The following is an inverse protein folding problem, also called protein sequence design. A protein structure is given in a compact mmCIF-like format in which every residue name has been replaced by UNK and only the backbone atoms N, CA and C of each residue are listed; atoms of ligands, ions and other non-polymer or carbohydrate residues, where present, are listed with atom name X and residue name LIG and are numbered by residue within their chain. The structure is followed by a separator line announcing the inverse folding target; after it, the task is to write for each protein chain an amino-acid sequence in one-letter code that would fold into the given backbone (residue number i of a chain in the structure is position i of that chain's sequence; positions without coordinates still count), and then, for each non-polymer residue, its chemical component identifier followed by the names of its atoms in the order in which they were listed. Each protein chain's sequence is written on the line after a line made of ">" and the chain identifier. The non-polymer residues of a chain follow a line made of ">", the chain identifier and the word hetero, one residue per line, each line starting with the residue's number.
data_IF_928464021220
#
_entry.id   IF_928464021220
#
_cell.length_a   1.000
_cell.length_b   1.000
_cell.length_c   1.000
_cell.angle_alpha   90.00
_cell.angle_beta   90.00
_cell.angle_gamma   90.00
#
_symmetry.space_group_name_H-M   'P 1'
#
loop_
_entity.id
_entity.type
_entity.pdbx_description
1 polymer ?
#
# COMPACT_ATOMS: atom_id res chain seq x y z
N UNK A 1 -0.09 24.40 12.83
CA UNK A 1 -0.84 23.44 13.90
C UNK A 1 -0.12 22.25 13.17
N UNK A 2 1.20 21.63 14.10
CA UNK A 2 1.60 20.73 13.68
C UNK A 2 0.19 19.14 14.01
N UNK A 3 -0.55 18.66 13.49
CA UNK A 3 -1.21 17.81 13.70
C UNK A 3 -0.70 16.29 13.56
N UNK A 4 0.15 15.88 14.76
CA UNK A 4 1.18 15.06 15.09
C UNK A 4 0.00 13.49 15.03
N UNK A 5 0.00 13.01 13.73
CA UNK A 5 -0.55 11.54 13.48
C UNK A 5 -0.13 10.54 14.65
N UNK A 6 -1.06 10.05 15.39
CA UNK A 6 -1.02 9.57 16.29
C UNK A 6 -0.24 8.20 15.66
N UNK A 7 1.17 7.55 17.36
CA UNK A 7 1.48 6.66 17.11
C UNK A 7 1.07 5.37 16.10
N UNK A 8 -0.37 4.43 16.53
CA UNK A 8 -1.01 3.69 15.84
C UNK A 8 -1.16 4.08 14.51
N UNK A 9 -1.73 5.45 14.38
CA UNK A 9 -1.97 5.37 12.81
C UNK A 9 -0.44 5.34 11.72
N UNK A 10 0.28 5.95 12.74
CA UNK A 10 2.16 5.69 12.16
C UNK A 10 2.46 4.47 11.23
N UNK A 11 1.89 3.17 12.60
CA UNK A 11 2.62 2.10 12.28
C UNK A 11 1.69 1.83 11.07
N UNK A 12 0.13 1.88 11.01
CA UNK A 12 -0.71 1.51 10.46
C UNK A 12 -0.07 2.45 8.95
N UNK A 13 0.40 3.28 8.45
CA UNK A 13 0.59 3.87 7.75
C UNK A 13 1.88 3.14 6.94
N UNK A 14 2.81 2.50 7.61
CA UNK A 14 3.96 1.87 7.85
C UNK A 14 4.09 0.24 7.21
N UNK A 15 2.70 0.15 7.74
CA UNK A 15 1.97 -1.61 6.92
C UNK A 15 1.66 -1.24 5.93
N UNK A 16 0.71 -0.58 5.76
CA UNK A 16 0.11 -0.48 4.63
C UNK A 16 1.63 -0.34 3.20
N UNK A 17 2.42 1.04 3.64
CA UNK A 17 3.54 0.84 2.93
C UNK A 17 4.19 -0.21 2.46
N UNK A 18 4.75 -1.31 3.69
CA UNK A 18 5.34 -2.12 3.57
C UNK A 18 4.64 -3.30 2.73
N UNK A 19 3.16 -3.24 2.83
CA UNK A 19 2.26 -4.42 1.98
C UNK A 19 2.48 -4.08 0.54
N UNK A 20 2.08 -2.55 0.28
CA UNK A 20 1.99 -1.86 -1.02
C UNK A 20 3.63 -2.77 -2.09
N UNK A 21 4.85 -2.42 -1.34
CA UNK A 21 5.91 -2.91 -1.49
C UNK A 21 6.38 -3.94 -1.81
N UNK A 22 6.12 -4.67 -0.79
CA UNK A 22 5.86 -6.30 -0.96
C UNK A 22 5.27 -6.49 -2.51
N UNK A 23 3.90 -6.23 -2.51
CA UNK A 23 2.98 -6.71 -3.88
C UNK A 23 3.87 -6.34 -4.76
N UNK A 24 3.77 -4.60 -5.36
CA UNK A 24 5.15 -4.28 -5.93
C UNK A 24 6.10 -5.68 -6.63
N UNK A 25 6.94 -5.33 -5.83
CA UNK A 25 7.93 -6.58 -5.49
C UNK A 25 7.40 -8.20 -6.43
N UNK A 26 6.79 -8.13 -5.90
CA UNK A 26 6.13 -9.70 -6.16
C UNK A 26 5.81 -9.69 -8.42
N UNK A 27 4.51 -8.50 -7.78
CA UNK A 27 3.94 -8.26 -9.21
C UNK A 27 5.10 -8.24 -10.20
N UNK A 28 6.12 -7.84 -10.27
CA UNK A 28 7.26 -7.22 -10.95
C UNK A 28 8.00 -8.42 -11.82
N UNK A 29 7.69 -9.72 -10.90
CA UNK A 29 8.95 -10.76 -11.24
C UNK A 29 7.37 -11.63 -12.01
N UNK A 30 5.85 -11.41 -11.99
CA UNK A 30 5.20 -11.75 -12.89
C UNK A 30 5.70 -11.65 -14.60
N UNK A 31 5.33 -12.93 -15.10
CA UNK A 31 5.45 -12.74 -16.82
C UNK A 31 4.62 -11.44 -17.51
N UNK A 32 3.34 -11.44 -17.10
CA UNK A 32 2.30 -10.16 -17.49
C UNK A 32 3.00 -9.04 -16.98
N UNK A 33 4.14 -8.56 -16.24
CA UNK A 33 4.41 -7.48 -15.59
C UNK A 33 4.45 -6.13 -16.38
N UNK A 34 5.10 -6.37 -17.63
CA UNK A 34 4.99 -5.57 -18.74
C UNK A 34 4.28 -5.05 -19.18
N UNK A 35 2.93 -5.91 -19.45
CA UNK A 35 1.45 -5.35 -19.86
C UNK A 35 0.67 -4.37 -19.03
N UNK A 36 0.91 -4.71 -17.93
CA UNK A 36 0.79 -4.00 -16.91
C UNK A 36 1.06 -2.80 -16.41
N UNK A 37 2.36 -2.54 -16.65
CA UNK A 37 3.56 -1.61 -16.26
C UNK A 37 2.90 -0.06 -15.99
N UNK A 38 1.45 0.01 -16.74
CA UNK A 38 1.05 1.24 -16.26
C UNK A 38 0.01 1.13 -14.62
N UNK A 39 0.01 -0.26 -14.34
CA UNK A 39 -0.99 -0.30 -13.19
C UNK A 39 0.15 -0.66 -11.86
N UNK A 40 1.57 -0.95 -12.22
CA UNK A 40 2.52 -1.34 -11.06
C UNK A 40 3.03 0.50 -11.18
N UNK A 41 3.08 1.29 -12.15
CA UNK A 41 3.78 2.56 -12.17
C UNK A 41 2.31 3.46 -10.65
N UNK A 42 1.64 3.18 -10.99
CA UNK A 42 0.15 3.95 -10.23
C UNK A 42 0.26 3.22 -8.49
N UNK A 43 0.65 1.74 -8.74
CA UNK A 43 0.76 1.34 -7.00
C UNK A 43 2.51 1.64 -6.59
N UNK A 44 3.33 2.10 -7.17
CA UNK A 44 4.56 2.59 -7.04
C UNK A 44 4.26 4.38 -6.59
N UNK A 45 3.54 4.40 -7.36
CA UNK A 45 3.00 6.39 -6.32
C UNK A 45 2.69 5.85 -5.91
N UNK A 46 1.08 4.78 -5.61
CA UNK A 46 0.03 5.10 -4.19
C UNK A 46 1.47 4.60 -2.66
N UNK A 47 2.18 3.69 -2.74
CA UNK A 47 3.68 3.80 -1.87
C UNK A 47 4.31 5.33 -1.67
N UNK A 48 4.34 5.94 -2.87
CA UNK A 48 4.91 6.83 -2.65
C UNK A 48 3.86 8.33 -1.56
N UNK A 49 2.99 8.12 -1.73
CA UNK A 49 1.62 9.03 -1.46
C UNK A 49 1.76 8.40 0.20
N UNK A 50 1.63 7.09 0.54
CA UNK A 50 1.17 6.85 1.75
C UNK A 50 2.72 7.15 2.75
N UNK A 51 4.12 6.63 2.16
CA UNK A 51 5.49 7.30 2.57
C UNK A 51 5.06 8.99 2.58
N UNK A 52 4.72 9.89 1.94
CA UNK A 52 4.19 11.16 2.28
C UNK A 52 3.32 11.74 3.69
N UNK A 53 2.68 10.53 4.11
CA UNK A 53 2.26 10.17 5.42
C UNK A 53 2.59 10.32 6.79
N UNK A 54 4.00 9.25 6.19
CA UNK A 54 4.67 9.05 7.58
C UNK A 54 5.99 9.99 7.87
N UNK A 55 5.76 10.33 9.12
CA UNK A 55 6.90 11.00 9.87
C UNK A 55 8.45 10.44 9.69
N UNK A 56 9.20 10.96 8.98
CA UNK A 56 10.52 10.37 8.63
C UNK A 56 11.19 9.92 9.55
N UNK A 57 11.37 9.83 11.11
CA UNK A 57 11.22 9.52 12.46
C UNK A 57 10.39 8.01 12.44
N UNK A 58 9.65 7.49 11.91
CA UNK A 58 8.90 6.68 11.45
C UNK A 58 8.78 5.40 10.59
N UNK A 59 9.80 5.48 9.95
CA UNK A 59 10.27 5.14 8.63
C UNK A 59 11.52 3.93 9.24
N UNK A 60 10.63 2.87 9.74
CA UNK A 60 11.42 1.39 10.08
C UNK A 60 10.99 0.70 9.04
N UNK A 61 11.90 -0.50 8.72
CA UNK A 61 12.67 -1.58 7.91
C UNK A 61 11.16 -2.53 8.72
N UNK A 62 10.24 -2.97 7.68
CA UNK A 62 9.18 -3.89 8.30
C UNK A 62 9.66 -5.18 7.59
N UNK A 63 9.48 -6.39 8.67
CA UNK A 63 9.39 -7.57 8.22
C UNK A 63 8.32 -7.91 7.71
N UNK A 64 7.60 -7.50 6.59
CA UNK A 64 6.74 -8.24 6.00
C UNK A 64 6.49 -9.42 6.08
N UNK A 65 5.21 -10.09 6.57
CA UNK A 65 5.03 -11.87 6.13
C UNK A 65 4.84 -12.02 5.04
N UNK A 66 5.74 -12.48 3.91
CA UNK A 66 5.83 -12.78 3.14
C UNK A 66 4.61 -14.06 2.73
N UNK A 67 3.67 -13.66 2.48
CA UNK A 67 3.03 -14.53 1.63
C UNK A 67 3.22 -14.15 0.19
N UNK A 68 3.34 -15.36 -0.60
CA UNK A 68 3.17 -15.64 -2.46
C UNK A 68 1.71 -15.24 -3.23
N UNK A 69 1.09 -14.30 -2.01
CA UNK A 69 -0.29 -14.00 -2.82
C UNK A 69 -0.50 -11.98 -2.96
N UNK A 70 -0.15 -11.86 -4.06
CA UNK A 70 -0.11 -10.26 -4.07
C UNK A 70 -1.32 -9.81 -3.75
N UNK A 71 -2.77 -10.63 -4.00
CA UNK A 71 -3.96 -10.35 -4.13
C UNK A 71 -4.48 -9.64 -2.32
N UNK A 72 -3.85 -11.32 -1.79
CA UNK A 72 -4.11 -10.64 -0.12
C UNK A 72 -3.17 -9.81 0.53
N UNK A 73 -2.19 -9.53 0.26
CA UNK A 73 -1.31 -8.06 0.65
C UNK A 73 -1.65 -7.08 0.50
N UNK A 74 -2.50 -6.86 -0.85
CA UNK A 74 -3.39 -5.80 -0.97
C UNK A 74 -4.59 -5.90 -0.24
N UNK A 75 -5.45 -6.47 0.17
CA UNK A 75 -6.64 -6.81 0.59
C UNK A 75 -6.18 -6.34 1.96
N UNK A 76 -5.18 -6.85 2.73
CA UNK A 76 -4.73 -6.54 4.27
C UNK A 76 -4.85 -5.09 3.78
N UNK A 77 -3.77 -4.65 2.98
CA UNK A 77 -3.79 -2.79 2.90
C UNK A 77 -4.74 -2.09 2.90
N UNK A 78 -5.71 -2.93 2.36
CA UNK A 78 -7.19 -2.11 2.33
C UNK A 78 -8.20 -2.15 3.55
N UNK A 79 -8.40 -2.98 4.62
CA UNK A 79 -8.55 -3.42 5.46
C UNK A 79 -7.81 -2.40 6.40
N UNK A 80 -6.68 -2.33 6.84
CA UNK A 80 -6.03 -1.25 7.24
C UNK A 80 -6.22 0.29 6.90
N UNK A 81 -6.20 0.43 5.38
CA UNK A 81 -6.86 1.89 5.29
C UNK A 81 -8.32 2.15 5.94
N UNK A 82 -9.47 0.93 6.11
CA UNK A 82 -10.22 1.32 6.21
C UNK A 82 -10.58 1.38 7.70
N UNK A 83 -9.59 1.34 8.78
CA UNK A 83 -9.25 1.59 10.08
C UNK A 83 -8.65 2.84 10.40
N UNK A 84 -8.04 3.38 9.41
CA UNK A 84 -7.73 4.65 10.01
C UNK A 84 -8.53 5.88 10.05
N UNK A 85 -8.08 7.08 10.33
CA UNK A 85 -9.13 8.32 10.84
C UNK A 85 -9.56 8.82 9.79
N UNK A 86 -10.79 9.50 9.67
CA UNK A 86 -11.37 9.59 8.62
C UNK A 86 -10.24 11.20 7.94
N UNK A 87 -9.69 11.47 8.34
CA UNK A 87 -9.08 12.79 7.74
C UNK A 87 -7.88 12.35 6.83
N UNK A 88 -7.23 10.84 7.36
CA UNK A 88 -6.13 10.41 6.58
C UNK A 88 -6.80 9.56 5.69
N UNK A 89 -8.15 8.77 6.06
CA UNK A 89 -8.76 8.25 5.03
C UNK A 89 -9.42 8.96 3.73
N UNK A 90 -9.45 10.50 4.01
CA UNK A 90 -9.87 11.40 2.95
C UNK A 90 -8.52 11.92 1.83
N UNK A 91 -7.52 12.05 2.76
CA UNK A 91 -5.95 12.01 2.23
C UNK A 91 -5.84 11.21 0.95
N UNK A 92 -6.20 9.92 1.66
CA UNK A 92 -5.55 8.72 1.14
C UNK A 92 -6.49 8.12 -0.19
N UNK A 93 -7.95 8.78 -0.29
CA UNK A 93 -9.04 8.10 -1.00
C UNK A 93 -8.23 7.75 -2.72
N UNK A 94 -7.36 8.41 -2.80
CA UNK A 94 -6.75 8.28 -4.26
C UNK A 94 -6.05 6.97 -4.06
N UNK A 95 -4.97 6.76 -2.99
CA UNK A 95 -4.08 5.51 -3.01
C UNK A 95 -5.25 4.15 -2.71
N UNK A 96 -6.35 4.53 -1.89
CA UNK A 96 -7.89 3.50 -1.85
C UNK A 96 -7.86 2.73 -3.27
N UNK A 97 -8.34 4.09 -4.03
CA UNK A 97 -8.83 3.45 -5.07
C UNK A 97 -7.73 2.60 -5.61
N UNK A 98 -6.58 3.16 -6.08
CA UNK A 98 -5.43 2.09 -7.03
C UNK A 98 -5.14 0.62 -6.04
N UNK A 99 -5.38 0.61 -4.70
CA UNK A 99 -5.47 -0.90 -4.40
C UNK A 99 -6.55 -1.78 -4.08
N UNK A 100 -7.48 -0.76 -4.32
CA UNK A 100 -8.40 -1.94 -5.23
C UNK A 100 -8.78 -2.76 -6.08
N UNK A 101 -8.04 -1.63 -7.56
CA UNK A 101 -7.93 -1.45 -8.42
C UNK A 101 -6.71 -2.80 -9.19
N UNK A 102 -5.66 -2.73 -8.04
CA UNK A 102 -4.32 -3.23 -7.89
C UNK A 102 -5.01 -5.02 -7.48
N UNK A 103 -5.18 -4.76 -6.31
CA UNK A 103 -6.34 -6.19 -5.54
C UNK A 103 -6.72 -7.35 -6.86
N UNK A 104 -7.67 -6.30 -7.14
CA UNK A 104 -8.58 -7.34 -8.48
C UNK A 104 -7.84 -7.77 -9.51
N UNK A 105 -6.69 -6.97 -9.94
CA UNK A 105 -5.66 -7.45 -11.06
C UNK A 105 -5.27 -8.32 -10.52
N UNK A 106 -4.50 -8.25 -9.19
CA UNK A 106 -3.38 -9.18 -8.50
C UNK A 106 -4.95 -10.38 -8.26
N UNK A 107 -5.65 -10.96 -8.08
CA UNK A 107 -6.51 -11.76 -8.00
C UNK A 107 -6.79 -12.69 -9.52
N UNK A 108 -6.68 -11.63 -10.57
CA UNK A 108 -6.84 -12.41 -11.88
C UNK A 108 -5.13 -12.90 -12.16
N UNK A 109 -4.28 -12.88 -11.33
CA UNK A 109 -2.96 -13.41 -11.57
C UNK A 109 -2.23 -14.49 -11.09
N UNK A 110 -3.01 -14.71 -9.67
CA UNK A 110 -2.50 -15.82 -9.00
C UNK A 110 -3.03 -17.73 -8.89
#
# INVERSE_FOLDING_TARGET
>A
MTTTTSPETQDKLQQIRALISATSTQLLDHPVALDRAPDLLDLHVAEGQVRLHLDPAHQDALDVLVTDRPAVLLGEALDLMDTLPESDRAALHAVHVVLTRAADWAGDVA
#
